data_IF_524644932509
#
_entry.id   IF_524644932509
#
_cell.length_a   1.000
_cell.length_b   1.000
_cell.length_c   1.000
_cell.angle_alpha   90.00
_cell.angle_beta   90.00
_cell.angle_gamma   90.00
#
_symmetry.space_group_name_H-M   'P 1'
#
loop_
_entity.id
_entity.type
_entity.pdbx_description
1 polymer ?
#
# COMPACT_ATOMS: atom_id res chain seq x y z
N UNK A 1 -11.99 1.31 -0.72
CA UNK A 1 -12.89 0.24 -1.07
C UNK A 1 -13.39 -0.71 0.36
N UNK A 2 -12.11 -1.11 0.80
CA UNK A 2 -12.22 -2.12 2.19
C UNK A 2 -13.61 -1.48 2.95
N UNK A 3 -12.79 -0.12 3.07
CA UNK A 3 -13.15 0.73 4.70
C UNK A 3 -14.94 -0.04 3.99
N UNK A 4 -15.23 1.00 3.00
CA UNK A 4 -16.67 1.18 2.61
C UNK A 4 -17.51 -0.01 2.11
N UNK A 5 -16.91 -1.27 2.48
CA UNK A 5 -17.85 -2.73 2.02
C UNK A 5 -18.01 -2.95 4.14
N UNK A 6 -16.98 -2.36 4.75
CA UNK A 6 -17.63 -2.45 6.06
C UNK A 6 -18.01 -1.70 6.74
N UNK A 7 -19.00 -0.64 6.12
CA UNK A 7 -19.76 0.60 6.36
C UNK A 7 -19.28 1.44 6.85
N UNK A 8 -17.69 1.73 6.62
CA UNK A 8 -16.82 2.62 7.59
C UNK A 8 -17.29 3.93 6.16
N UNK A 9 -17.91 5.20 6.49
CA UNK A 9 -18.00 6.32 5.94
C UNK A 9 -17.35 7.71 5.89
N UNK A 10 -16.84 7.52 7.13
CA UNK A 10 -15.77 8.77 7.44
C UNK A 10 -14.76 8.05 7.77
N UNK A 11 -13.81 9.26 7.24
CA UNK A 11 -12.67 9.02 7.36
C UNK A 11 -11.60 10.53 7.72
N UNK A 12 -10.79 10.60 8.58
CA UNK A 12 -9.56 11.46 8.84
C UNK A 12 -8.28 11.15 8.43
N UNK A 13 -8.27 11.89 7.47
CA UNK A 13 -6.58 11.33 6.88
C UNK A 13 -5.47 12.19 8.09
N UNK A 14 -4.53 11.60 8.68
CA UNK A 14 -3.31 12.52 9.07
C UNK A 14 -2.38 12.63 7.98
N UNK A 15 -2.18 13.62 7.71
CA UNK A 15 -1.41 14.28 6.69
C UNK A 15 0.26 15.40 7.21
N UNK A 16 1.27 15.03 7.20
CA UNK A 16 2.54 16.04 7.32
C UNK A 16 3.40 16.41 5.86
N UNK A 17 3.80 15.45 5.21
CA UNK A 17 3.80 15.65 4.53
C UNK A 17 3.39 15.94 3.06
N UNK A 18 3.82 16.80 2.06
CA UNK A 18 2.47 17.05 0.63
C UNK A 18 1.53 16.96 0.99
N UNK A 19 0.58 17.80 1.72
CA UNK A 19 -1.07 17.29 1.84
C UNK A 19 -1.62 17.89 0.78
N UNK A 20 -1.44 18.73 -0.22
CA UNK A 20 -2.04 18.96 -0.89
C UNK A 20 -1.72 17.64 -2.09
N UNK A 21 -1.23 17.05 -2.16
CA UNK A 21 -1.42 16.18 -3.14
C UNK A 21 -2.48 15.34 -2.76
N UNK A 22 -2.41 14.88 -1.59
CA UNK A 22 -3.79 14.09 -1.06
C UNK A 22 -4.86 14.83 -1.04
N UNK A 23 -5.11 16.00 -1.21
CA UNK A 23 -6.54 16.82 -0.95
C UNK A 23 -6.71 17.12 -2.78
N UNK A 24 -6.19 17.34 -3.19
CA UNK A 24 -5.93 17.04 -5.25
C UNK A 24 -6.07 15.99 -5.46
N UNK A 25 -6.52 14.76 -4.70
CA UNK A 25 -6.04 13.41 -5.77
C UNK A 25 -7.40 12.77 -4.88
N UNK A 26 -8.00 13.21 -3.65
CA UNK A 26 -8.95 12.64 -3.38
C UNK A 26 -10.23 13.56 -3.07
N UNK A 27 -10.26 14.81 -2.16
CA UNK A 27 -11.18 15.88 -2.37
C UNK A 27 -11.82 15.52 -1.12
N UNK A 28 -13.29 16.13 -1.16
CA UNK A 28 -13.36 15.86 0.17
C UNK A 28 -14.16 14.30 0.32
N UNK A 29 -13.62 13.77 -0.82
CA UNK A 29 -14.72 11.78 -0.82
C UNK A 29 -15.75 12.13 -1.11
N UNK A 30 -16.35 12.70 -1.75
CA UNK A 30 -17.48 12.10 -2.47
C UNK A 30 -17.33 11.12 -3.79
N UNK A 31 -15.88 11.27 -4.51
CA UNK A 31 -16.23 10.29 -6.20
C UNK A 31 -15.98 9.01 -5.27
N UNK A 32 -15.37 9.15 -3.90
CA UNK A 32 -15.18 7.38 -3.15
C UNK A 32 -16.42 6.95 -2.73
N UNK A 33 -17.63 7.82 -2.33
CA UNK A 33 -18.66 7.47 -1.94
C UNK A 33 -18.65 7.38 0.06
N UNK A 34 -17.30 8.42 0.51
CA UNK A 34 -17.00 8.60 1.70
C UNK A 34 -16.98 10.23 2.23
N UNK A 35 -16.66 10.21 3.11
CA UNK A 35 -16.85 11.75 3.87
C UNK A 35 -14.77 11.86 4.50
N UNK A 36 -14.47 12.35 3.39
CA UNK A 36 -12.44 12.16 3.88
C UNK A 36 -12.49 14.13 4.98
N UNK A 37 -11.87 14.50 5.97
CA UNK A 37 -11.58 15.12 6.61
C UNK A 37 -9.60 15.01 6.58
N UNK A 38 -9.38 16.33 6.97
CA UNK A 38 -8.02 16.64 6.64
C UNK A 38 -6.86 16.73 7.94
N UNK A 39 -6.23 16.28 9.05
CA UNK A 39 -5.79 16.59 9.74
C UNK A 39 -4.78 17.12 9.28
N UNK A 40 -3.77 18.09 9.65
CA UNK A 40 -3.04 19.22 9.41
C UNK A 40 -1.63 19.11 10.22
N UNK A 41 -0.77 18.25 10.29
CA UNK A 41 0.61 18.51 11.23
C UNK A 41 1.47 19.46 10.77
N UNK A 42 1.74 20.27 11.28
CA UNK A 42 2.80 21.36 10.94
C UNK A 42 4.47 20.79 11.18
N UNK A 43 4.28 20.43 12.49
CA UNK A 43 4.93 19.56 12.51
C UNK A 43 4.99 17.76 12.86
N UNK A 44 5.70 16.36 12.72
CA UNK A 44 5.42 15.68 13.07
C UNK A 44 5.26 14.80 13.61
N UNK A 45 3.99 14.69 14.86
CA UNK A 45 3.87 13.97 16.36
C UNK A 45 3.96 12.82 16.20
N UNK A 46 4.61 11.95 15.27
CA UNK A 46 4.71 10.61 15.63
C UNK A 46 3.10 10.09 15.49
N UNK A 47 3.18 8.76 14.97
CA UNK A 47 2.08 8.03 15.18
C UNK A 47 1.08 7.86 15.89
N UNK A 48 1.31 7.86 17.29
CA UNK A 48 0.72 8.34 18.31
C UNK A 48 0.08 10.10 18.53
N UNK A 49 0.99 10.67 18.53
CA UNK A 49 0.14 11.98 18.30
C UNK A 49 -0.79 12.22 17.16
N UNK A 50 -0.25 11.55 16.10
CA UNK A 50 -1.36 12.00 14.66
C UNK A 50 -2.72 11.33 15.56
N UNK A 51 -2.67 9.98 16.30
CA UNK A 51 -3.95 9.30 16.12
C UNK A 51 -4.38 10.05 17.28
N UNK A 52 -3.65 10.64 18.64
CA UNK A 52 -4.82 11.64 19.30
C UNK A 52 -5.01 12.82 18.87
N UNK A 53 -4.31 13.59 17.58
CA UNK A 53 -5.37 14.72 17.38
C UNK A 53 -6.36 14.22 16.46
N UNK A 54 -6.24 13.52 15.62
CA UNK A 54 -7.16 13.09 14.95
C UNK A 54 -8.67 12.49 15.20
N UNK A 55 -8.28 11.89 16.72
CA UNK A 55 -9.19 10.81 17.73
C UNK A 55 -10.07 11.93 18.41
N UNK A 56 -9.86 13.66 18.46
CA UNK A 56 -10.31 14.28 19.33
C UNK A 56 -11.78 14.65 18.25
N UNK A 57 -12.79 14.46 19.92
CA UNK A 57 -14.57 14.26 19.70
C UNK A 57 -14.82 12.82 19.19
N UNK A 58 -13.83 11.57 19.14
CA UNK A 58 -14.75 10.74 18.96
C UNK A 58 -14.90 10.39 20.32
N UNK A 59 -15.96 9.40 20.32
CA UNK A 59 -17.14 9.15 21.80
C UNK A 59 -16.92 7.76 21.27
N UNK A 60 -16.79 6.87 20.61
CA UNK A 60 -17.13 5.64 20.25
C UNK A 60 -15.89 4.69 19.81
N UNK A 61 -15.65 3.40 19.76
CA UNK A 61 -14.78 2.70 19.08
C UNK A 61 -13.89 3.17 18.04
N UNK A 62 -12.77 3.29 17.43
CA UNK A 62 -12.15 3.66 16.32
C UNK A 62 -11.21 2.82 15.90
N UNK A 63 -10.95 3.17 14.48
CA UNK A 63 -10.34 2.04 13.40
C UNK A 63 -8.79 3.17 13.01
N UNK A 64 -7.91 3.11 13.07
CA UNK A 64 -6.70 3.27 12.79
C UNK A 64 -6.06 2.43 11.74
N UNK A 65 -5.46 3.20 11.16
CA UNK A 65 -4.59 2.19 9.38
C UNK A 65 -3.59 2.90 9.06
N UNK A 66 -2.78 2.09 9.43
CA UNK A 66 -1.27 2.91 8.42
C UNK A 66 -1.70 3.09 6.90
N UNK A 67 -0.91 4.35 6.79
CA UNK A 67 -1.20 4.70 4.97
C UNK A 67 -0.85 4.04 4.12
N UNK A 68 0.58 3.57 4.55
CA UNK A 68 1.38 2.67 3.21
C UNK A 68 0.86 0.95 3.88
N UNK A 69 0.09 0.84 4.19
CA UNK A 69 0.29 -0.79 4.27
C UNK A 69 -0.94 -1.01 3.42
N UNK A 70 -1.17 -2.18 2.51
CA UNK A 70 -2.20 -2.71 1.75
C UNK A 70 -2.44 -3.84 2.45
N UNK A 71 -3.39 -4.20 3.15
CA UNK A 71 -4.20 -5.25 3.96
C UNK A 71 -5.49 -5.69 2.95
N UNK A 72 -6.11 -7.14 3.56
CA UNK A 72 -6.99 -8.11 3.29
C UNK A 72 -7.59 -7.98 4.46
N UNK A 73 -7.87 -7.47 5.60
CA UNK A 73 -8.30 -7.12 7.16
C UNK A 73 -10.01 -7.13 6.85
N UNK A 74 -10.00 -8.15 7.37
CA UNK A 74 -11.93 -8.05 7.68
C UNK A 74 -12.20 -7.63 8.83
N UNK A 75 -12.54 -5.93 8.69
CA UNK A 75 -12.71 -5.15 9.60
C UNK A 75 -13.79 -5.78 10.72
N UNK A 76 -14.87 -6.13 9.85
CA UNK A 76 -16.06 -6.53 10.66
C UNK A 76 -15.74 -7.06 11.40
N UNK A 77 -15.03 -8.51 11.34
CA UNK A 77 -14.49 -9.46 12.55
C UNK A 77 -13.44 -9.13 13.40
N UNK A 78 -12.63 -7.91 13.05
CA UNK A 78 -11.79 -7.81 13.96
C UNK A 78 -12.59 -7.07 14.83
N UNK A 79 -13.77 -5.92 14.47
CA UNK A 79 -14.22 -5.44 15.68
C UNK A 79 -15.13 -6.30 16.36
N UNK A 80 -15.54 -7.18 16.19
CA UNK A 80 -17.04 -8.53 16.84
C UNK A 80 -15.37 -8.63 17.66
N UNK A 81 -14.42 -9.01 17.48
CA UNK A 81 -13.26 -9.79 18.38
C UNK A 81 -12.79 -8.44 19.28
N UNK A 82 -12.22 -7.04 19.02
CA UNK A 82 -12.21 -6.74 19.87
C UNK A 82 -13.58 -6.13 21.20
N UNK A 83 -14.73 -6.36 20.71
CA UNK A 83 -15.75 -6.06 21.28
C UNK A 83 -16.26 -7.25 22.44
N UNK A 84 -15.54 -8.12 21.69
CA UNK A 84 -16.02 -9.85 22.60
C UNK A 84 -14.93 -9.90 24.00
N UNK A 85 -13.78 -9.28 23.76
CA UNK A 85 -12.73 -9.05 24.76
C UNK A 85 -13.05 -8.03 25.16
N UNK A 86 -13.69 -6.90 25.02
CA UNK A 86 -13.55 -5.59 26.07
C UNK A 86 -12.10 -5.30 25.71
N UNK A 87 -11.80 -5.24 24.94
CA UNK A 87 -10.67 -4.22 24.45
C UNK A 87 -10.41 -3.21 24.82
N UNK A 88 -9.16 -2.90 25.47
CA UNK A 88 -9.13 -1.21 25.51
C UNK A 88 -8.12 -1.12 23.70
N UNK A 89 -7.64 -1.67 23.53
CA UNK A 89 -6.33 -1.33 22.31
C UNK A 89 -6.63 -3.15 21.71
N UNK A 90 -7.03 -2.96 20.57
CA UNK A 90 -6.67 -4.28 19.39
C UNK A 90 -5.43 -4.21 18.81
N UNK A 91 -4.92 -4.81 18.01
CA UNK A 91 -4.17 -4.79 17.01
C UNK A 91 -4.21 -5.83 16.28
N UNK A 92 -4.29 -5.34 14.67
CA UNK A 92 -4.12 -6.51 13.47
C UNK A 92 -2.85 -6.90 13.49
N UNK A 93 -2.67 -8.32 13.49
CA UNK A 93 -1.52 -9.33 13.35
C UNK A 93 -1.28 -9.89 11.97
N UNK A 94 -0.08 -10.17 11.41
CA UNK A 94 0.25 -10.59 10.44
C UNK A 94 1.49 -11.63 10.96
N UNK A 95 1.27 -12.77 9.89
CA UNK A 95 2.73 -13.63 10.31
C UNK A 95 3.71 -13.39 8.60
N UNK A 96 5.02 -13.59 9.14
CA UNK A 96 6.00 -13.06 8.41
C UNK A 96 7.13 -14.03 8.16
N UNK A 97 7.82 -14.43 7.21
CA UNK A 97 9.43 -14.86 7.42
C UNK A 97 10.32 -14.19 8.31
N UNK A 98 10.35 -13.08 8.06
CA UNK A 98 11.49 -12.28 8.60
C UNK A 98 10.63 -11.13 9.50
N UNK A 99 10.75 -11.14 10.80
CA UNK A 99 10.19 -10.14 12.00
C UNK A 99 10.92 -8.95 12.35
N UNK A 100 12.32 -8.68 12.02
CA UNK A 100 13.39 -8.62 12.20
C UNK A 100 12.70 -6.92 12.36
N UNK A 101 12.24 -6.66 10.99
CA UNK A 101 11.96 -5.14 10.43
C UNK A 101 10.71 -4.85 10.93
N UNK A 102 9.97 -5.33 12.02
CA UNK A 102 8.88 -5.37 12.21
C UNK A 102 8.89 -4.86 13.90
N UNK A 103 7.23 -4.66 14.39
CA UNK A 103 6.97 -4.59 15.50
C UNK A 103 6.47 -5.75 16.10
N UNK A 104 7.37 -6.74 16.27
CA UNK A 104 6.90 -8.17 16.56
C UNK A 104 6.18 -8.19 17.98
N UNK A 105 4.65 -9.02 17.96
CA UNK A 105 3.91 -8.81 18.76
C UNK A 105 3.87 -10.98 19.66
N UNK A 106 4.01 -10.76 21.05
CA UNK A 106 3.73 -12.09 21.34
C UNK A 106 2.06 -12.09 22.07
N UNK A 107 1.45 -12.88 21.51
CA UNK A 107 -0.19 -13.20 22.23
C UNK A 107 -0.17 -14.33 23.11
N UNK A 108 -0.57 -14.44 24.00
CA UNK A 108 -1.41 -15.79 24.78
C UNK A 108 -2.39 -16.39 24.16
N UNK A 109 -3.20 -17.72 24.26
CA UNK A 109 -3.83 -18.47 23.14
C UNK A 109 -5.41 -17.78 23.56
N UNK A 110 -5.80 -16.95 24.05
CA UNK A 110 -6.61 -16.22 23.80
C UNK A 110 -6.47 -14.46 23.23
N UNK A 111 -5.49 -14.33 22.70
CA UNK A 111 -5.38 -13.34 21.85
C UNK A 111 -5.01 -12.49 22.96
N UNK A 112 -4.40 -12.34 24.28
CA UNK A 112 -4.24 -11.21 24.75
C UNK A 112 -2.10 -10.77 24.69
N UNK A 113 -2.14 -9.62 24.33
CA UNK A 113 -1.09 -9.14 23.91
C UNK A 113 0.04 -9.74 25.10
N UNK A 114 1.32 -9.97 25.33
CA UNK A 114 2.29 -10.02 26.24
C UNK A 114 3.23 -9.38 26.26
N UNK A 115 3.88 -9.60 25.17
CA UNK A 115 4.91 -8.73 24.17
C UNK A 115 4.85 -7.94 23.27
N UNK A 116 5.02 -6.95 22.89
CA UNK A 116 5.42 -6.02 21.92
C UNK A 116 6.68 -5.67 21.98
N UNK A 117 7.87 -5.47 20.82
CA UNK A 117 9.05 -5.34 20.33
C UNK A 117 9.13 -4.49 19.36
N UNK A 118 9.42 -3.66 19.42
CA UNK A 118 9.94 -3.00 18.17
C UNK A 118 10.79 -3.40 17.69
N UNK A 119 11.47 -3.79 16.08
CA UNK A 119 12.44 -4.16 15.40
C UNK A 119 13.35 -4.63 16.43
N UNK A 120 12.87 -6.57 16.63
CA UNK A 120 13.69 -7.15 17.50
C UNK A 120 15.18 -7.49 16.88
N UNK A 121 16.31 -7.74 17.54
CA UNK A 121 17.33 -8.84 16.97
C UNK A 121 16.61 -10.42 17.17
N UNK A 122 17.35 -10.67 16.14
CA UNK A 122 17.01 -12.23 15.92
C UNK A 122 17.46 -13.31 17.23
N UNK A 123 17.63 -12.68 18.44
CA UNK A 123 17.93 -13.85 19.95
C UNK A 123 16.79 -13.29 20.63
N UNK A 124 15.70 -12.31 20.41
CA UNK A 124 14.81 -11.79 20.85
C UNK A 124 13.47 -12.30 19.98
N UNK A 125 13.84 -13.16 19.02
CA UNK A 125 12.22 -13.78 18.16
C UNK A 125 11.93 -14.62 18.41
N UNK A 126 10.35 -14.74 19.47
CA UNK A 126 9.90 -15.89 19.78
C UNK A 126 8.93 -16.12 19.18
N UNK A 127 8.05 -15.26 17.86
CA UNK A 127 7.10 -15.53 17.34
C UNK A 127 7.46 -15.02 16.09
N UNK A 128 6.51 -15.13 14.84
CA UNK A 128 6.70 -14.87 13.33
C UNK A 128 5.57 -13.50 13.23
N UNK A 129 4.63 -13.36 14.59
CA UNK A 129 3.48 -11.88 14.42
C UNK A 129 4.04 -10.98 14.86
N UNK A 130 3.62 -10.25 13.69
CA UNK A 130 3.77 -8.52 13.55
C UNK A 130 2.68 -7.74 13.77
N UNK A 131 3.03 -6.20 14.15
CA UNK A 131 2.04 -5.42 13.66
C UNK A 131 1.96 -5.12 12.44
N UNK A 132 0.13 -5.22 11.93
CA UNK A 132 -0.04 -5.30 10.45
C UNK A 132 -0.34 -3.70 10.43
N UNK A 133 -0.04 -2.88 11.23
CA UNK A 133 -0.24 -1.43 11.12
C UNK A 133 -1.96 -1.07 10.94
N UNK A 134 -2.77 -2.10 11.74
CA UNK A 134 -4.49 -1.50 11.67
C UNK A 134 -4.73 -1.98 13.45
N UNK A 135 -5.62 -0.72 13.98
CA UNK A 135 -5.72 -0.86 15.24
C UNK A 135 -7.22 -0.61 15.52
N UNK A 136 -7.74 -1.05 16.38
CA UNK A 136 -8.71 -0.35 17.32
C UNK A 136 -8.75 -0.24 18.79
N UNK A 137 -9.08 0.95 18.93
CA UNK A 137 -8.76 1.93 20.51
C UNK A 137 -10.12 2.53 21.11
N UNK A 138 -10.29 1.97 21.91
CA UNK A 138 -11.29 3.14 23.11
C UNK A 138 -11.38 3.90 23.08
N UNK A 139 -11.79 5.16 23.21
CA UNK A 139 -11.90 6.63 23.07
C UNK A 139 -10.91 7.04 23.90
N UNK A 140 -10.88 6.39 25.54
CA UNK A 140 -10.21 6.82 26.74
C UNK A 140 -8.74 6.45 26.80
N UNK A 141 -7.94 5.26 25.74
CA UNK A 141 -6.60 4.83 25.70
C UNK A 141 -5.74 6.30 25.08
N UNK A 142 -6.47 7.61 24.22
CA UNK A 142 -5.98 8.29 24.13
C UNK A 142 -5.79 9.61 24.90
N UNK A 143 -6.29 9.24 26.26
CA UNK A 143 -5.85 10.37 27.11
C UNK A 143 -4.74 10.09 27.66
N UNK A 144 -3.45 8.80 27.54
CA UNK A 144 -2.34 8.38 27.54
C UNK A 144 -1.47 9.16 26.85
N UNK A 145 -1.81 9.68 25.61
CA UNK A 145 -1.11 10.38 25.00
C UNK A 145 -0.80 11.84 25.48
N UNK A 146 -0.07 13.04 25.45
CA UNK A 146 0.18 14.03 25.32
C UNK A 146 -0.59 15.03 24.46
N UNK A 147 -1.30 15.65 24.75
CA UNK A 147 -1.80 16.78 23.25
C UNK A 147 -0.13 17.51 23.31
N UNK A 148 -0.08 17.54 21.61
CA UNK A 148 0.82 18.38 20.87
C UNK A 148 2.23 17.87 20.83
N UNK A 149 2.59 16.50 21.33
CA UNK A 149 3.88 16.16 21.50
C UNK A 149 3.86 14.72 21.26
N UNK A 150 5.84 15.18 20.34
CA UNK A 150 5.79 13.54 19.86
C UNK A 150 5.23 12.58 20.48
N UNK A 151 4.75 11.24 20.02
CA UNK A 151 4.63 10.07 20.83
C UNK A 151 4.18 9.00 19.71
N UNK A 152 4.75 7.57 20.26
CA UNK A 152 4.94 7.07 19.03
C UNK A 152 3.53 5.58 19.68
N UNK A 153 3.24 5.32 18.77
CA UNK A 153 2.54 4.22 19.33
C UNK A 153 3.19 2.77 19.86
N UNK A 154 3.97 2.42 19.04
CA UNK A 154 5.10 1.31 19.06
C UNK A 154 6.23 1.28 20.08
N UNK A 155 6.70 2.78 19.91
CA UNK A 155 7.50 2.88 20.93
C UNK A 155 6.96 3.33 22.84
N UNK A 156 5.97 3.98 22.41
CA UNK A 156 5.42 4.70 24.00
C UNK A 156 3.82 3.97 24.50
N UNK A 157 2.96 3.74 23.73
CA UNK A 157 1.68 3.77 24.16
C UNK A 157 1.29 2.03 24.70
N UNK A 158 2.15 1.71 23.58
CA UNK A 158 1.54 0.40 23.44
C UNK A 158 2.45 -0.33 24.76
N UNK A 159 4.14 -0.22 25.17
CA UNK A 159 4.33 -1.00 26.38
C UNK A 159 3.93 0.25 27.56
N UNK A 160 3.37 1.12 27.38
CA UNK A 160 2.35 1.77 29.00
C UNK A 160 1.73 1.07 28.93
N UNK A 161 0.75 0.48 27.84
CA UNK A 161 -0.94 -0.10 27.72
C UNK A 161 -0.35 -1.69 28.28
N UNK A 162 0.42 -2.03 28.38
CA UNK A 162 1.55 -3.18 28.88
C UNK A 162 1.75 -2.99 30.12
N UNK A 163 2.40 -2.34 30.64
CA UNK A 163 2.89 -2.10 31.68
C UNK A 163 1.50 -1.49 32.66
N UNK A 164 0.58 -1.14 32.45
CA UNK A 164 -0.59 -0.45 32.64
C UNK A 164 -1.81 -1.97 33.26
N UNK A 165 -1.57 -2.82 32.77
CA UNK A 165 -2.37 -4.39 32.43
C UNK A 165 -3.19 -4.00 31.57
N UNK A 166 -3.69 -2.78 30.52
CA UNK A 166 -4.78 -2.44 30.35
C UNK A 166 -5.04 -4.36 28.95
N UNK A 167 -6.32 -3.77 28.93
CA UNK A 167 -6.86 -5.07 27.72
C UNK A 167 -6.17 -4.72 26.77
N UNK A 168 -5.39 -5.61 26.17
CA UNK A 168 -4.68 -4.89 25.31
C UNK A 168 -4.58 -6.46 23.95
N UNK A 169 -5.44 -6.57 22.69
CA UNK A 169 -5.22 -7.77 22.42
C UNK A 169 -4.87 -8.14 20.89
N UNK A 170 -4.31 -9.32 20.36
CA UNK A 170 -3.73 -8.91 18.87
C UNK A 170 -4.70 -10.06 18.15
N UNK A 171 -5.32 -9.89 16.94
CA UNK A 171 -5.81 -10.52 16.09
C UNK A 171 -5.34 -11.14 15.04
N UNK A 172 -5.13 -12.13 14.80
CA UNK A 172 -4.18 -12.34 13.87
C UNK A 172 -5.09 -12.60 12.71
N UNK A 173 -4.59 -11.89 11.41
CA UNK A 173 -5.54 -11.55 10.41
C UNK A 173 -4.72 -12.52 9.58
N UNK A 174 -5.57 -13.83 8.40
CA UNK A 174 -5.55 -14.37 7.10
C UNK A 174 -5.00 -13.03 6.29
N UNK A 175 -4.42 -13.90 5.10
CA UNK A 175 -4.44 -12.76 3.74
C UNK A 175 -3.78 -12.26 3.26
N UNK A 176 -4.16 -11.27 2.47
CA UNK A 176 -2.50 -10.43 2.00
C UNK A 176 -2.19 -9.59 2.86
N UNK A 177 -1.19 -9.10 3.43
CA UNK A 177 -0.37 -8.11 3.80
C UNK A 177 0.78 -7.78 2.89
N UNK A 178 1.15 -6.73 3.21
CA UNK A 178 2.15 -5.81 2.32
C UNK A 178 2.49 -4.04 2.90
N UNK A 179 3.60 -3.65 3.86
CA UNK A 179 3.81 -2.16 3.77
C UNK A 179 4.79 -2.08 2.62
N UNK A 180 3.88 -0.62 1.68
CA UNK A 180 4.69 -0.14 0.95
C UNK A 180 5.80 0.81 1.19
N UNK A 181 6.71 0.09 1.91
CA UNK A 181 7.86 0.98 2.93
C UNK A 181 9.23 1.68 1.45
N UNK A 182 9.05 0.45 0.33
CA UNK A 182 10.05 0.08 -0.79
C UNK A 182 9.90 0.28 -2.19
N UNK A 183 10.74 0.83 -2.95
CA UNK A 183 10.27 0.63 -4.34
C UNK A 183 10.16 -0.79 -4.88
N UNK A 184 10.82 -1.73 -4.19
CA UNK A 184 10.50 -3.39 -4.93
C UNK A 184 9.44 -3.62 -4.07
N UNK A 185 8.49 -3.55 -3.08
CA UNK A 185 7.37 -3.83 -2.47
C UNK A 185 6.33 -2.66 -3.26
N UNK A 186 6.71 -1.79 -3.69
CA UNK A 186 5.56 -0.97 -4.58
C UNK A 186 5.92 -1.96 -5.62
N UNK A 187 6.66 -1.98 -6.31
CA UNK A 187 6.57 -3.35 -7.37
C UNK A 187 5.63 -4.21 -7.34
N UNK A 188 6.21 -5.29 -6.04
CA UNK A 188 5.63 -6.07 -5.68
C UNK A 188 4.39 -6.57 -5.80
N UNK A 189 3.43 -4.95 -4.97
CA UNK A 189 2.24 -5.19 -4.92
C UNK A 189 1.49 -5.03 -6.59
N UNK A 190 2.05 -4.13 -7.23
CA UNK A 190 1.00 -4.26 -8.30
C UNK A 190 1.20 -5.91 -8.95
N UNK A 191 2.30 -6.05 -8.77
CA UNK A 191 2.48 -7.54 -9.78
C UNK A 191 1.47 -8.82 -8.63
N UNK A 192 1.65 -8.65 -7.42
CA UNK A 192 0.58 -9.35 -6.77
C UNK A 192 -0.85 -9.14 -7.40
N UNK A 193 -0.97 -7.58 -7.48
CA UNK A 193 -2.81 -7.57 -7.72
C UNK A 193 -2.69 -8.15 -8.99
N UNK A 194 -1.84 -7.61 -9.97
CA UNK A 194 -2.29 -8.25 -11.58
C UNK A 194 -2.14 -10.13 -11.49
N UNK A 195 -1.56 -10.60 -10.82
CA UNK A 195 -1.30 -12.39 -10.43
C UNK A 195 -2.48 -12.58 -9.99
N UNK A 196 -3.21 -12.64 -9.53
CA UNK A 196 -4.20 -12.37 -8.60
C UNK A 196 -3.78 -12.84 -6.92
N UNK A 197 -2.87 -12.52 -6.94
CA UNK A 197 -2.70 -12.60 -5.20
C UNK A 197 -3.31 -12.26 -4.13
N UNK A 198 -4.43 -11.47 -4.79
CA UNK A 198 -4.94 -10.41 -3.82
C UNK A 198 -6.70 -10.38 -4.08
N UNK A 199 -7.45 -10.10 -3.48
CA UNK A 199 -8.76 -10.22 -4.07
C UNK A 199 -9.09 -8.46 -4.51
N UNK A 200 -8.33 -7.80 -4.64
CA UNK A 200 -8.23 -6.86 -5.43
C UNK A 200 -8.69 -6.84 -6.84
N UNK A 201 -9.79 -6.15 -7.65
CA UNK A 201 -9.50 -6.58 -9.01
C UNK A 201 -8.84 -5.01 -9.70
N UNK A 202 -8.19 -5.90 -10.85
CA UNK A 202 -7.69 -4.72 -11.71
C UNK A 202 -8.22 -3.85 -12.12
N UNK A 203 -8.84 -2.55 -12.21
CA UNK A 203 -9.61 -1.59 -12.99
C UNK A 203 -9.21 -1.93 -14.93
N UNK A 204 -10.28 -2.37 -15.48
CA UNK A 204 -10.59 -2.64 -16.78
C UNK A 204 -11.63 -2.18 -17.50
N UNK A 205 -11.82 -1.20 -18.44
CA UNK A 205 -13.28 -1.60 -19.35
C UNK A 205 -13.34 -2.59 -19.78
N UNK A 206 -12.30 -3.56 -20.45
CA UNK A 206 -12.24 -4.83 -21.47
C UNK A 206 -11.36 -5.57 -20.60
N UNK A 207 -11.41 -7.19 -20.89
CA UNK A 207 -10.62 -8.15 -20.82
C UNK A 207 -10.32 -9.04 -21.63
N UNK A 208 -8.98 -9.13 -21.92
CA UNK A 208 -8.79 -10.21 -23.21
C UNK A 208 -7.84 -11.46 -22.18
N UNK A 209 -7.13 -12.35 -23.04
CA UNK A 209 -6.38 -13.35 -22.21
C UNK A 209 -4.70 -12.35 -22.29
N UNK A 210 -4.67 -13.19 -21.03
CA UNK A 210 -3.42 -11.76 -20.80
C UNK A 210 -3.54 -10.52 -20.66
N UNK A 211 -4.47 -9.89 -20.75
CA UNK A 211 -4.92 -8.34 -21.17
C UNK A 211 -5.70 -7.89 -20.12
N UNK A 212 -5.90 -6.53 -18.93
CA UNK A 212 -6.70 -6.22 -18.59
C UNK A 212 -6.96 -3.91 -19.47
N UNK A 213 -7.42 -3.93 -20.37
CA UNK A 213 -7.67 -2.62 -20.74
C UNK A 213 -8.50 -1.60 -20.17
N UNK A 214 -8.09 -0.60 -19.97
CA UNK A 214 -8.49 0.79 -20.25
C UNK A 214 -9.68 1.16 -21.37
N UNK A 215 -10.15 2.28 -20.79
CA UNK A 215 -10.98 3.23 -22.18
C UNK A 215 -9.75 3.47 -23.02
N UNK A 216 -10.59 3.55 -24.20
CA UNK A 216 -9.95 4.18 -25.72
C UNK A 216 -8.38 3.82 -25.50
N UNK A 217 -8.25 2.79 -25.13
CA UNK A 217 -6.34 1.96 -25.38
C UNK A 217 -6.77 1.18 -26.72
N UNK A 218 -5.17 1.85 -27.40
CA UNK A 218 -5.11 1.75 -28.94
C UNK A 218 -3.68 0.75 -28.81
N UNK A 219 -3.92 -0.79 -29.39
CA UNK A 219 -2.76 -1.24 -29.64
C UNK A 219 -2.06 -1.83 -30.92
N UNK A 220 -1.10 -2.05 -31.31
CA UNK A 220 -0.23 -2.29 -32.64
C UNK A 220 -0.93 -3.55 -32.61
N UNK A 221 -0.30 -4.00 -34.16
CA UNK A 221 0.11 -5.51 -34.48
C UNK A 221 1.00 -6.14 -34.30
N UNK A 222 1.15 -7.35 -34.45
CA UNK A 222 1.76 -8.54 -33.86
C UNK A 222 1.93 -8.29 -31.95
N UNK A 223 1.43 -7.45 -31.61
CA UNK A 223 1.58 -7.50 -30.14
C UNK A 223 1.61 -8.75 -29.41
N UNK A 224 3.18 -9.39 -28.34
CA UNK A 224 2.84 -10.46 -27.78
C UNK A 224 2.48 -9.94 -26.49
N UNK A 225 1.54 -10.94 -25.66
CA UNK A 225 0.59 -11.10 -24.46
C UNK A 225 2.29 -11.96 -24.15
N UNK A 226 2.40 -11.98 -23.03
CA UNK A 226 3.25 -13.28 -22.46
C UNK A 226 2.59 -14.55 -22.64
N UNK A 227 3.70 -16.03 -23.45
CA UNK A 227 3.21 -16.90 -23.78
C UNK A 227 3.51 -17.82 -22.23
N UNK A 228 3.94 -17.07 -21.32
CA UNK A 228 4.23 -18.05 -20.02
C UNK A 228 2.94 -17.31 -19.11
N UNK A 229 1.85 -17.09 -19.76
CA UNK A 229 0.77 -16.89 -18.61
C UNK A 229 0.56 -15.40 -17.90
N UNK A 230 1.55 -14.78 -18.73
CA UNK A 230 1.42 -12.94 -18.28
C UNK A 230 0.48 -12.26 -18.09
N UNK A 231 0.15 -11.25 -17.43
CA UNK A 231 -0.73 -10.32 -17.74
C UNK A 231 -0.41 -9.06 -17.81
N UNK A 232 -0.78 -8.11 -18.82
CA UNK A 232 -0.75 -6.89 -18.71
C UNK A 232 -2.42 -5.58 -18.54
N UNK A 233 -1.69 -4.91 -17.89
CA UNK A 233 -2.56 -4.17 -17.31
C UNK A 233 -2.51 -2.79 -17.95
N UNK A 234 -3.46 -1.79 -18.61
CA UNK A 234 -3.44 -1.18 -19.50
C UNK A 234 -3.87 -0.06 -19.10
N UNK A 235 -3.50 1.18 -18.29
CA UNK A 235 -4.59 2.34 -18.00
C UNK A 235 -5.33 2.95 -19.26
N UNK A 236 -6.77 4.10 -18.77
CA UNK A 236 -6.82 4.48 -19.80
C UNK A 236 -6.53 5.55 -20.88
N UNK A 237 -6.20 5.47 -22.35
CA UNK A 237 -5.46 5.74 -23.50
C UNK A 237 -4.52 5.80 -23.59
N UNK A 238 -3.87 4.64 -23.42
CA UNK A 238 -2.74 4.19 -23.52
C UNK A 238 -2.47 3.84 -24.92
N UNK A 239 -1.36 3.62 -25.65
CA UNK A 239 -0.85 3.54 -27.05
C UNK A 239 0.44 2.20 -26.81
N UNK A 240 0.25 1.84 -27.91
CA UNK A 240 1.12 0.03 -27.75
C UNK A 240 1.37 0.11 -29.05
N UNK A 241 2.58 0.49 -29.68
CA UNK A 241 3.48 0.11 -31.18
C UNK A 241 3.23 -1.39 -31.39
N UNK A 242 3.75 -1.72 -32.70
CA UNK A 242 3.72 -2.66 -33.27
C UNK A 242 5.05 -3.65 -32.51
N UNK A 243 4.42 -4.94 -32.42
CA UNK A 243 5.79 -6.08 -31.73
C UNK A 243 6.09 -5.89 -30.52
N UNK A 244 5.31 -4.55 -29.89
CA UNK A 244 5.90 -4.84 -28.53
C UNK A 244 5.59 -5.82 -27.64
N UNK A 245 6.24 -6.08 -26.77
CA UNK A 245 6.54 -7.48 -26.03
C UNK A 245 6.13 -7.07 -24.62
N UNK A 246 5.20 -7.90 -24.05
CA UNK A 246 5.11 -7.57 -22.28
C UNK A 246 5.24 -9.39 -21.51
N UNK A 247 6.37 -9.49 -20.76
CA UNK A 247 6.55 -10.57 -20.46
C UNK A 247 5.94 -10.43 -18.54
N UNK A 248 6.04 -12.09 -17.68
CA UNK A 248 5.36 -11.86 -16.45
C UNK A 248 4.28 -10.60 -16.10
N UNK A 249 4.45 -9.44 -15.35
CA UNK A 249 3.44 -9.13 -15.32
C UNK A 249 3.60 -7.28 -15.30
N UNK A 250 2.94 -6.49 -16.37
CA UNK A 250 2.69 -4.95 -16.64
C UNK A 250 1.79 -4.47 -16.16
N UNK A 251 2.08 -3.45 -15.62
CA UNK A 251 1.20 -2.29 -15.62
C UNK A 251 1.63 -1.23 -16.00
N UNK A 252 0.78 -0.25 -16.76
CA UNK A 252 1.23 0.41 -17.36
C UNK A 252 -0.31 1.80 -17.17
N UNK A 253 0.11 3.03 -16.77
CA UNK A 253 -0.74 3.76 -15.89
C UNK A 253 -1.46 4.62 -17.53
N UNK A 254 -2.31 5.22 -17.17
CA UNK A 254 -3.23 5.87 -17.94
C UNK A 254 -1.85 6.65 -18.85
N UNK A 255 -2.88 6.77 -20.63
CA UNK A 255 -1.54 7.72 -21.01
C UNK A 255 -0.57 7.71 -21.19
N UNK A 256 0.06 6.09 -20.91
CA UNK A 256 1.18 5.58 -21.15
C UNK A 256 1.47 5.04 -22.84
N UNK A 257 2.82 5.62 -23.08
CA UNK A 257 3.20 5.33 -25.06
C UNK A 257 4.33 4.12 -24.69
N UNK A 258 4.10 3.13 -25.34
CA UNK A 258 4.82 2.06 -25.49
C UNK A 258 5.10 2.30 -26.70
N UNK A 259 6.30 2.10 -26.94
CA UNK A 259 6.96 1.82 -28.70
C UNK A 259 7.11 0.98 -29.38
N UNK A 260 7.24 0.88 -30.62
CA UNK A 260 7.24 -0.20 -31.50
C UNK A 260 8.89 -1.20 -31.02
N UNK A 261 8.34 -2.63 -30.82
CA UNK A 261 9.35 -3.34 -30.60
C UNK A 261 9.92 -3.11 -28.93
N UNK A 262 9.36 -2.38 -28.38
CA UNK A 262 9.43 -2.46 -26.71
C UNK A 262 9.00 -3.72 -26.17
N UNK A 263 10.05 -3.86 -25.04
CA UNK A 263 10.18 -5.21 -24.32
C UNK A 263 9.67 -4.67 -22.94
N UNK A 264 8.73 -5.36 -22.04
CA UNK A 264 8.64 -4.89 -20.80
C UNK A 264 8.85 -6.64 -20.15
N UNK A 265 9.14 -6.25 -18.63
CA UNK A 265 8.60 -7.21 -18.06
C UNK A 265 8.76 -7.54 -16.54
N UNK A 266 7.94 -7.84 -15.59
CA UNK A 266 7.04 -7.09 -14.54
C UNK A 266 7.61 -5.57 -14.18
N UNK A 267 6.88 -5.13 -14.86
CA UNK A 267 7.40 -3.39 -14.64
C UNK A 267 6.10 -2.67 -14.07
N UNK A 268 6.30 -1.61 -13.25
CA UNK A 268 5.35 -0.30 -13.49
C UNK A 268 5.86 0.35 -14.12
N UNK A 269 4.99 1.29 -14.74
CA UNK A 269 4.84 1.98 -15.96
C UNK A 269 4.10 3.29 -15.54
N UNK A 270 3.87 4.58 -15.07
CA UNK A 270 3.21 5.27 -14.53
C UNK A 270 2.63 6.10 -15.44
N UNK A 271 1.40 7.19 -15.04
CA UNK A 271 0.85 7.69 -16.40
C UNK A 271 1.51 8.65 -17.01
N UNK A 272 1.54 8.93 -18.33
CA UNK A 272 1.98 9.49 -19.09
C UNK A 272 3.16 9.21 -19.61
N UNK A 273 4.04 8.62 -18.89
CA UNK A 273 5.19 7.76 -19.15
C UNK A 273 5.21 7.62 -20.58
N UNK A 274 6.88 7.87 -21.36
CA UNK A 274 6.39 7.29 -23.37
C UNK A 274 8.01 6.33 -23.12
N UNK A 275 7.62 5.10 -23.31
CA UNK A 275 9.00 4.28 -23.32
C UNK A 275 9.04 4.36 -25.31
N UNK A 276 10.51 4.32 -25.43
CA UNK A 276 10.80 4.64 -26.58
C UNK A 276 11.14 3.39 -27.94
N UNK A 277 11.21 3.43 -28.77
CA UNK A 277 10.75 2.16 -29.53
C UNK A 277 12.20 1.31 -29.18
N UNK A 278 12.09 -0.08 -29.42
CA UNK A 278 13.23 -1.44 -28.85
C UNK A 278 13.37 -1.09 -27.56
N UNK A 279 12.98 -0.27 -27.12
CA UNK A 279 13.33 0.01 -25.41
C UNK A 279 13.34 -1.59 -24.14
N UNK A 280 14.00 -1.86 -23.83
CA UNK A 280 13.89 -3.10 -22.88
C UNK A 280 13.76 -2.46 -21.31
N UNK A 281 12.81 -3.10 -20.37
CA UNK A 281 12.70 -3.00 -19.27
C UNK A 281 12.79 -3.97 -18.67
N UNK A 282 12.89 -3.97 -17.39
CA UNK A 282 13.06 -5.08 -16.32
C UNK A 282 13.05 -4.94 -15.45
N UNK A 283 12.04 -5.44 -14.33
CA UNK A 283 11.76 -5.53 -12.81
C UNK A 283 11.97 -3.92 -12.04
N UNK A 284 11.46 -3.05 -12.94
CA UNK A 284 11.03 -1.77 -13.02
C UNK A 284 10.19 -1.15 -12.15
N UNK A 285 10.55 0.18 -11.69
CA UNK A 285 9.36 1.43 -11.74
C UNK A 285 9.39 2.82 -12.25
N UNK A 286 8.77 3.42 -13.41
CA UNK A 286 9.20 4.37 -14.31
C UNK A 286 8.15 5.41 -13.58
N UNK A 287 8.51 6.49 -13.12
CA UNK A 287 7.69 7.52 -12.72
C UNK A 287 6.97 8.12 -13.80
N UNK A 288 5.82 9.07 -13.28
CA UNK A 288 4.88 9.97 -14.31
C UNK A 288 5.48 10.48 -15.12
N UNK A 289 5.12 10.69 -16.93
CA UNK A 289 5.79 11.74 -17.62
C UNK A 289 7.27 11.40 -17.72
N UNK A 290 8.20 10.04 -17.11
CA UNK A 290 9.01 10.20 -17.48
C UNK A 290 9.07 9.74 -19.17
N UNK A 291 10.12 10.04 -19.95
CA UNK A 291 10.46 9.87 -21.32
C UNK A 291 11.68 8.74 -21.12
N UNK A 292 11.48 7.35 -21.96
CA UNK A 292 13.02 7.22 -22.04
C UNK A 292 13.16 6.21 -23.69
N UNK A 293 14.34 7.01 -24.01
CA UNK A 293 14.56 6.73 -25.20
C UNK A 293 15.09 5.56 -25.91
N UNK A 294 14.78 5.65 -27.52
CA UNK A 294 14.57 4.74 -28.06
C UNK A 294 15.91 3.91 -27.91
N UNK A 295 15.87 2.29 -27.78
CA UNK A 295 17.02 1.50 -27.80
C UNK A 295 17.49 1.14 -26.49
N UNK A 296 17.17 2.08 -25.38
CA UNK A 296 17.68 2.01 -23.93
C UNK A 296 17.13 0.63 -23.10
N UNK A 297 18.06 0.44 -22.46
CA UNK A 297 17.85 -0.68 -21.03
C UNK A 297 17.75 -0.07 -19.95
N UNK A 298 16.62 -0.19 -19.57
CA UNK A 298 16.20 -0.10 -17.86
C UNK A 298 16.60 -1.52 -16.68
N UNK A 299 17.16 -1.95 -16.27
CA UNK A 299 17.74 -3.22 -15.20
C UNK A 299 16.85 -3.09 -14.22
N UNK A 300 16.83 -4.22 -13.28
CA UNK A 300 16.51 -4.61 -12.45
C UNK A 300 16.37 -3.71 -11.03
N UNK A 301 15.49 -3.81 -10.19
CA UNK A 301 16.02 -2.51 -9.36
C UNK A 301 15.81 -0.96 -9.68
N UNK A 302 16.13 -0.69 -10.66
CA UNK A 302 15.82 0.98 -11.06
C UNK A 302 14.59 1.21 -10.97
N UNK A 303 14.72 2.70 -10.19
CA UNK A 303 13.30 3.62 -10.57
C UNK A 303 13.70 5.23 -10.50
N UNK A 304 13.13 5.25 -11.84
CA UNK A 304 13.07 6.89 -12.03
C UNK A 304 11.68 7.82 -11.54
N UNK A 305 12.65 8.77 -11.09
CA UNK A 305 11.59 9.97 -10.71
C UNK A 305 10.19 10.08 -12.15
N UNK A 306 9.42 11.20 -11.37
CA UNK A 306 8.60 11.21 -12.54
C UNK A 306 8.92 12.77 -13.42
N UNK A 307 8.94 12.72 -14.43
CA UNK A 307 9.40 13.80 -15.72
C UNK A 307 11.05 13.12 -15.92
N UNK A 308 11.68 12.12 -15.74
CA UNK A 308 12.74 11.73 -15.99
C UNK A 308 13.20 11.36 -17.40
N UNK A 309 14.10 12.16 -18.05
CA UNK A 309 14.24 11.75 -19.26
C UNK A 309 15.83 10.72 -19.32
N UNK A 310 15.27 9.80 -19.94
CA UNK A 310 16.93 8.92 -20.13
C UNK A 310 17.20 9.23 -21.77
N UNK A 311 18.23 9.19 -22.65
CA UNK A 311 18.62 9.53 -23.58
C UNK A 311 18.39 7.86 -24.44
N UNK A 312 17.92 7.84 -25.70
CA UNK A 312 18.31 6.71 -26.23
C UNK A 312 20.10 6.17 -26.50
N UNK A 313 19.69 4.63 -26.00
CA UNK A 313 20.97 3.52 -25.80
C UNK A 313 21.26 3.56 -24.54
N UNK A 314 20.54 4.25 -23.99
CA UNK A 314 21.39 4.36 -22.53
C UNK A 314 20.88 2.93 -21.70
N UNK A 315 21.92 2.57 -20.61
CA UNK A 315 21.87 1.81 -20.06
C UNK A 315 21.86 1.93 -18.19
N UNK A 316 20.83 1.47 -17.35
CA UNK A 316 20.82 1.97 -16.28
C UNK A 316 20.67 0.98 -15.33
#
# INVERSE_FOLDING_TARGET
>A
EILRRHGIREVRLCTSYRPADFKNAFGNGRRLGMKLSYIHEKEPLGTGGAVRNASEGLNDTFLVLNGDVLNTLDITSFLKFHRKNRAEASLALTRVKDPTLYGLVETAEDGRVKRFLEKPSWDEIVTNTINAGAYLFEPGVMKLIPPGVPHSLERSLFPQLLQGRSRMYGYVTPGYWIDIGTVEKYLQVHLDILGGATPFPVPASKLRPGLALGRKVKLGKNLTPAADGGKAALGDGCTVGDFARFSGRVCVGPNGRIGKGASLEDCVVLAGARIGDGAQLKRCVVGPDCVIGANSIVSEGSALAGGSEVRPFSLL
#
